data_IF_277169300646
#
_entry.id   IF_277169300646
#
_cell.length_a   1.000
_cell.length_b   1.000
_cell.length_c   1.000
_cell.angle_alpha   90.00
_cell.angle_beta   90.00
_cell.angle_gamma   90.00
#
_symmetry.space_group_name_H-M   'P 1'
#
loop_
_entity.id
_entity.type
_entity.pdbx_description
1 polymer ?
#
# COMPACT_ATOMS: atom_id res chain seq x y z
N UNK A 1 -2.31 1.29 -0.62
CA UNK A 1 -2.28 1.49 0.59
C UNK A 1 -2.98 3.24 0.95
N UNK A 2 -2.48 3.58 0.19
CA UNK A 2 -2.39 5.52 0.19
C UNK A 2 -4.11 5.39 -0.24
N UNK A 3 -4.77 5.03 -0.67
CA UNK A 3 -6.52 4.85 -0.77
C UNK A 3 -7.21 4.36 0.50
N UNK A 4 -7.05 4.18 0.98
CA UNK A 4 -7.38 3.07 2.27
C UNK A 4 -6.89 4.23 3.42
N UNK A 5 -5.25 4.72 3.38
CA UNK A 5 -5.03 5.88 4.24
C UNK A 5 -6.09 7.30 4.06
N UNK A 6 -5.61 7.69 3.46
CA UNK A 6 -6.60 8.73 2.48
C UNK A 6 -8.29 8.54 2.61
N UNK A 7 -8.95 7.49 2.65
CA UNK A 7 -10.23 7.04 2.90
C UNK A 7 -10.44 7.83 4.73
N UNK A 8 -9.28 7.11 5.21
CA UNK A 8 -9.18 7.40 7.10
C UNK A 8 -9.27 8.93 7.12
N UNK A 9 -8.12 9.35 6.72
CA UNK A 9 -8.16 10.98 6.77
C UNK A 9 -9.81 11.27 6.34
N UNK A 10 -10.43 11.30 5.06
CA UNK A 10 -11.36 12.14 4.93
C UNK A 10 -12.47 11.89 6.05
N UNK A 11 -12.58 10.62 6.41
CA UNK A 11 -13.50 10.13 7.62
C UNK A 11 -13.41 10.94 8.49
N UNK A 12 -11.86 10.58 8.83
CA UNK A 12 -11.55 12.12 10.06
C UNK A 12 -12.21 13.49 10.07
N UNK A 13 -12.23 13.86 9.25
CA UNK A 13 -12.24 15.18 9.09
C UNK A 13 -13.75 15.43 8.87
N UNK A 14 -14.50 14.43 8.14
CA UNK A 14 -16.34 14.27 7.81
C UNK A 14 -16.62 14.48 9.04
N UNK A 15 -16.03 13.36 9.92
CA UNK A 15 -17.43 13.35 11.37
C UNK A 15 -16.41 13.74 12.60
N UNK A 16 -15.80 14.76 12.16
CA UNK A 16 -15.43 15.74 13.22
C UNK A 16 -15.95 15.82 15.02
N UNK A 17 -17.07 15.91 14.15
CA UNK A 17 -18.02 16.17 15.10
C UNK A 17 -18.57 15.07 16.41
N UNK A 18 -18.27 13.98 16.11
CA UNK A 18 -19.14 12.54 16.81
C UNK A 18 -17.89 12.16 17.00
N UNK A 19 -17.43 12.57 18.23
CA UNK A 19 -16.28 12.13 18.96
C UNK A 19 -15.98 10.62 19.17
N UNK A 20 -17.32 9.92 19.67
CA UNK A 20 -17.16 8.50 19.52
C UNK A 20 -17.12 7.57 18.46
N UNK A 21 -17.46 7.98 17.36
CA UNK A 21 -17.71 7.82 15.85
C UNK A 21 -15.39 8.33 15.37
N UNK A 22 -15.06 9.28 15.19
CA UNK A 22 -13.75 8.99 15.46
C UNK A 22 -12.88 8.04 16.14
N UNK A 23 -13.39 7.99 17.38
CA UNK A 23 -12.50 6.50 18.50
C UNK A 23 -12.84 5.51 17.39
N UNK A 24 -13.67 5.22 17.12
CA UNK A 24 -13.72 4.16 16.08
C UNK A 24 -13.03 3.82 14.97
N UNK A 25 -13.24 5.26 14.20
CA UNK A 25 -12.09 5.31 13.30
C UNK A 25 -10.89 5.19 13.36
N UNK A 26 -10.43 5.63 14.06
CA UNK A 26 -8.87 5.32 15.11
C UNK A 26 -8.84 4.55 15.45
N UNK A 27 -9.63 3.24 15.99
CA UNK A 27 -9.19 1.89 16.36
C UNK A 27 -9.01 0.90 15.01
N UNK A 28 -9.91 1.73 13.89
CA UNK A 28 -9.88 0.80 12.56
C UNK A 28 -8.50 1.24 11.92
N UNK A 29 -8.16 2.63 11.97
CA UNK A 29 -6.54 3.42 11.54
C UNK A 29 -5.36 2.13 12.75
N UNK A 30 -5.47 1.96 13.96
CA UNK A 30 -4.49 1.39 14.43
C UNK A 30 -4.49 -0.13 13.76
N UNK A 31 -5.58 -0.95 13.74
CA UNK A 31 -5.63 -2.15 13.16
C UNK A 31 -4.58 -2.12 11.69
N UNK A 32 -5.37 -0.97 11.47
CA UNK A 32 -4.32 -1.31 9.54
C UNK A 32 -3.27 -1.03 9.74
N UNK A 33 -2.56 -0.29 10.55
CA UNK A 33 -1.40 0.18 10.23
C UNK A 33 -0.36 -0.66 11.06
N UNK A 34 -0.63 -2.04 11.86
CA UNK A 34 -0.48 -3.38 12.61
C UNK A 34 -0.40 -4.57 11.68
N UNK A 35 -1.08 -4.34 10.73
CA UNK A 35 -1.55 -5.38 9.78
C UNK A 35 -0.62 -4.94 8.79
N UNK A 36 -0.34 -4.01 7.96
CA UNK A 36 0.70 -3.26 7.73
C UNK A 36 2.23 -3.30 7.59
N UNK A 37 1.98 -2.61 8.92
CA UNK A 37 4.22 -2.60 9.32
C UNK A 37 4.50 -3.87 9.26
N UNK A 38 3.87 -4.91 9.60
CA UNK A 38 4.44 -6.79 9.23
C UNK A 38 4.31 -7.05 7.84
N UNK A 39 3.70 -6.34 6.97
CA UNK A 39 3.61 -6.53 5.14
C UNK A 39 4.64 -5.88 4.56
N UNK A 40 4.87 -4.90 5.43
CA UNK A 40 6.63 -4.01 4.45
C UNK A 40 7.64 -4.66 5.44
N UNK A 41 7.35 -5.19 6.71
CA UNK A 41 8.71 -6.29 7.10
C UNK A 41 9.18 -7.38 5.89
N UNK A 42 7.83 -8.03 5.24
CA UNK A 42 7.99 -9.12 4.29
C UNK A 42 9.03 -9.07 3.09
N UNK A 43 9.83 -9.36 2.66
CA UNK A 43 10.49 -9.70 1.15
C UNK A 43 9.60 -9.84 0.44
N UNK A 44 8.50 -10.60 0.46
CA UNK A 44 8.05 -11.44 -0.39
C UNK A 44 6.71 -10.52 -0.44
N UNK A 45 6.00 -9.33 -0.04
CA UNK A 45 5.55 -8.23 0.37
C UNK A 45 6.00 -7.00 -0.92
N UNK A 46 7.03 -6.78 -0.36
CA UNK A 46 8.21 -5.76 -1.44
C UNK A 46 8.18 -5.98 -2.75
N UNK A 47 8.65 -7.48 -2.66
CA UNK A 47 9.03 -8.02 -4.06
C UNK A 47 8.04 -8.17 -5.18
N UNK A 48 6.40 -8.43 -4.40
CA UNK A 48 4.83 -8.24 -5.28
C UNK A 48 4.73 -6.82 -5.29
N UNK A 49 4.63 -6.09 -4.65
CA UNK A 49 4.79 -4.46 -4.83
C UNK A 49 5.49 -4.26 -6.44
N UNK A 50 6.58 -4.29 -6.08
CA UNK A 50 7.77 -4.16 -7.37
C UNK A 50 7.65 -4.98 -8.27
N UNK A 51 7.22 -6.09 -8.60
CA UNK A 51 6.34 -6.70 -9.50
C UNK A 51 5.30 -6.79 -10.01
N UNK A 52 4.51 -5.57 -9.34
CA UNK A 52 2.88 -5.36 -9.42
C UNK A 52 3.10 -5.61 -11.27
N UNK A 53 1.80 -6.15 -11.57
CA UNK A 53 1.76 -6.27 -13.53
C UNK A 53 1.62 -4.65 -13.77
N UNK A 54 0.68 -3.85 -13.25
CA UNK A 54 0.76 -2.29 -13.97
C UNK A 54 1.82 -1.53 -13.88
N UNK A 55 3.16 -1.75 -12.85
CA UNK A 55 4.06 -1.07 -12.50
C UNK A 55 5.70 -2.08 -13.07
N UNK A 56 5.30 -3.13 -13.67
CA UNK A 56 6.55 -4.88 -13.63
C UNK A 56 6.65 -4.02 -15.42
N UNK A 57 6.37 -3.56 -16.17
CA UNK A 57 7.34 -2.94 -17.47
C UNK A 57 8.41 -2.17 -17.25
N UNK A 58 7.81 -0.99 -16.28
CA UNK A 58 8.42 0.10 -16.15
C UNK A 58 9.61 -0.27 -15.33
N UNK A 59 9.33 -0.97 -14.52
CA UNK A 59 10.49 -1.27 -13.25
C UNK A 59 11.51 -2.26 -13.95
N UNK A 60 10.77 -3.50 -14.35
CA UNK A 60 11.96 -3.95 -15.36
C UNK A 60 13.23 -3.56 -16.37
N UNK A 61 12.14 -2.40 -17.37
CA UNK A 61 12.83 -1.20 -17.93
C UNK A 61 14.15 -0.49 -17.53
N UNK A 62 13.57 0.09 -16.07
CA UNK A 62 14.50 0.98 -15.55
C UNK A 62 15.72 0.11 -14.81
N UNK A 63 15.36 -1.06 -14.05
CA UNK A 63 16.12 -1.65 -13.51
C UNK A 63 17.09 -2.80 -13.70
N UNK A 64 16.31 -3.31 -15.20
CA UNK A 64 17.19 -4.83 -15.40
C UNK A 64 18.00 -4.38 -16.61
N UNK A 65 19.25 -5.16 -16.63
CA UNK A 65 20.11 -5.45 -17.82
C UNK A 65 19.29 -5.60 -19.25
N UNK A 66 19.28 -5.02 -19.90
CA UNK A 66 18.98 -5.03 -21.02
C UNK A 66 18.90 -6.56 -22.07
N UNK A 67 19.90 -7.69 -21.66
CA UNK A 67 19.67 -8.97 -21.72
C UNK A 67 18.55 -9.93 -20.98
N UNK A 68 18.60 -9.17 -19.95
CA UNK A 68 17.81 -10.15 -19.72
C UNK A 68 16.55 -9.55 -19.28
N UNK A 69 16.02 -8.18 -20.13
CA UNK A 69 14.80 -7.82 -20.44
C UNK A 69 14.39 -9.10 -22.20
N UNK A 70 14.06 -10.55 -21.76
CA UNK A 70 13.66 -11.09 -22.61
C UNK A 70 12.20 -11.58 -22.49
N UNK A 71 11.55 -11.31 -23.72
CA UNK A 71 10.28 -11.85 -23.58
C UNK A 71 10.00 -13.63 -22.53
N UNK A 72 9.28 -13.81 -21.88
CA UNK A 72 9.06 -15.20 -21.05
C UNK A 72 8.73 -16.32 -22.52
N UNK A 73 9.14 -16.04 -23.90
CA UNK A 73 8.45 -16.77 -24.74
C UNK A 73 9.02 -16.55 -25.75
#
# INVERSE_FOLDING_TARGET
>A
MDIIIKHFENALVEYVSDKEFCARIQNGWDAFDKYYSKSDDSPLYAAALILHPARRIRYIQANWKKSWQKPAL
#
